data_IF_007753210398
#
_entry.id   IF_007753210398
#
_cell.length_a   1.000
_cell.length_b   1.000
_cell.length_c   1.000
_cell.angle_alpha   90.00
_cell.angle_beta   90.00
_cell.angle_gamma   90.00
#
_symmetry.space_group_name_H-M   'P 1'
#
loop_
_entity.id
_entity.type
_entity.pdbx_description
1 polymer ?
#
# COMPACT_ATOMS: atom_id res chain seq x y z
N UNK A 1 -6.83 6.91 -23.33
CA UNK A 1 -6.97 7.41 -22.42
C UNK A 1 -5.84 7.75 -21.74
N UNK A 2 -5.05 9.20 -22.05
CA UNK A 2 -4.43 9.35 -20.77
C UNK A 2 -4.70 9.89 -19.49
N UNK A 3 -4.07 8.99 -18.62
CA UNK A 3 -4.15 9.31 -17.06
C UNK A 3 -3.46 10.69 -17.15
N UNK A 4 -4.12 11.58 -16.23
CA UNK A 4 -4.03 12.63 -15.94
C UNK A 4 -2.51 12.46 -15.27
N UNK A 5 -1.45 13.39 -14.32
CA UNK A 5 -0.62 13.62 -13.98
C UNK A 5 -1.11 13.67 -12.43
N UNK A 6 -0.46 13.30 -11.72
CA UNK A 6 -0.96 13.61 -10.28
C UNK A 6 -0.72 15.24 -9.83
N UNK A 7 -2.04 15.02 -9.48
CA UNK A 7 -2.24 17.08 -8.65
C UNK A 7 -1.30 17.70 -7.66
N UNK A 8 -0.92 16.34 -6.81
CA UNK A 8 0.02 16.58 -5.82
C UNK A 8 1.29 17.02 -6.39
N UNK A 9 2.07 16.20 -7.53
CA UNK A 9 3.16 16.56 -8.23
C UNK A 9 2.94 17.90 -9.49
N UNK A 10 2.05 17.94 -9.50
CA UNK A 10 1.64 19.56 -10.35
C UNK A 10 2.02 20.22 -9.30
N UNK A 11 1.03 20.51 -7.92
CA UNK A 11 1.43 21.68 -7.44
C UNK A 11 2.93 21.66 -6.85
N UNK A 12 3.81 20.60 -7.09
CA UNK A 12 4.95 20.75 -6.53
C UNK A 12 5.78 20.85 -7.63
N UNK A 13 5.66 21.05 -8.34
CA UNK A 13 6.42 21.95 -9.34
C UNK A 13 5.99 23.30 -10.08
N UNK A 14 5.12 23.62 -9.22
CA UNK A 14 4.20 24.72 -9.20
C UNK A 14 3.15 25.21 -10.36
N UNK A 15 2.41 24.31 -10.95
CA UNK A 15 1.87 23.96 -11.72
C UNK A 15 0.18 23.64 -11.47
N UNK A 16 -0.40 24.88 -10.57
CA UNK A 16 -1.87 25.28 -10.00
C UNK A 16 -2.75 25.10 -10.84
N UNK A 17 -2.39 26.00 -12.26
CA UNK A 17 -3.41 25.76 -13.14
C UNK A 17 -3.85 24.39 -13.51
N UNK A 18 -3.09 23.35 -13.87
CA UNK A 18 -3.13 22.33 -14.11
C UNK A 18 -3.60 21.42 -13.12
N UNK A 19 -2.60 21.68 -12.15
CA UNK A 19 -3.46 20.87 -10.85
C UNK A 19 -4.76 20.74 -10.19
N UNK A 20 -5.61 21.99 -10.58
CA UNK A 20 -6.51 22.45 -10.70
C UNK A 20 -7.90 22.12 -11.24
N UNK A 21 -7.27 21.82 -12.80
CA UNK A 21 -8.03 20.86 -14.03
C UNK A 21 -8.03 19.81 -13.67
N UNK A 22 -7.42 19.32 -13.20
CA UNK A 22 -6.85 17.43 -12.68
C UNK A 22 -8.08 17.12 -11.51
N UNK A 23 -7.97 17.88 -10.53
CA UNK A 23 -9.27 18.09 -9.50
C UNK A 23 -10.34 17.60 -9.92
N UNK A 24 -10.18 19.49 -10.59
CA UNK A 24 -12.33 19.59 -11.01
C UNK A 24 -12.90 18.49 -11.91
N UNK A 25 -11.52 17.58 -12.65
CA UNK A 25 -11.83 16.01 -13.12
C UNK A 25 -12.03 14.94 -12.70
N UNK A 26 -11.35 15.11 -11.45
CA UNK A 26 -11.42 14.00 -10.81
C UNK A 26 -12.85 13.57 -9.84
N UNK A 27 -12.88 15.00 -8.82
CA UNK A 27 -14.39 15.21 -7.88
C UNK A 27 -15.35 15.49 -8.55
N UNK A 28 -16.57 14.87 -7.90
CA UNK A 28 -17.56 14.97 -8.44
C UNK A 28 -18.26 17.11 -8.25
N UNK A 29 -17.72 17.60 -6.56
CA UNK A 29 -17.63 18.64 -6.25
C UNK A 29 -16.64 19.64 -6.67
N UNK A 30 -16.79 21.34 -6.92
CA UNK A 30 -16.17 21.97 -6.90
C UNK A 30 -15.66 22.41 -5.84
N UNK A 31 -16.18 22.62 -4.84
CA UNK A 31 -15.79 22.60 -3.30
C UNK A 31 -14.82 21.57 -2.59
N UNK A 32 -14.86 20.38 -2.75
CA UNK A 32 -13.91 19.19 -2.70
C UNK A 32 -13.02 19.21 -3.28
N UNK A 33 -12.82 19.91 -4.50
CA UNK A 33 -11.81 20.01 -5.45
C UNK A 33 -10.96 21.02 -4.77
N UNK A 34 -11.79 22.18 -4.67
CA UNK A 34 -11.15 23.49 -4.29
C UNK A 34 -10.12 23.16 -2.47
N UNK A 35 -10.73 23.00 -1.46
CA UNK A 35 -10.65 22.29 -0.35
C UNK A 35 -9.60 20.91 -0.33
N UNK A 36 -9.68 20.12 -1.25
CA UNK A 36 -8.24 19.25 -1.43
C UNK A 36 -6.70 20.05 -2.24
N UNK A 37 -7.16 21.28 -2.96
CA UNK A 37 -6.02 21.74 -3.66
C UNK A 37 -5.50 22.54 -2.25
N UNK A 38 -6.18 23.50 -1.38
CA UNK A 38 -5.76 23.91 0.01
C UNK A 38 -5.45 23.40 0.75
N UNK A 39 -5.59 21.69 1.00
CA UNK A 39 -4.42 20.86 1.78
C UNK A 39 -3.43 20.50 1.34
N UNK A 40 -3.24 20.43 -0.20
CA UNK A 40 -2.22 20.51 -0.94
C UNK A 40 -1.25 21.39 -1.29
N UNK A 41 -1.63 22.73 -1.13
CA UNK A 41 -0.71 23.73 -1.34
C UNK A 41 -0.30 23.56 0.78
N UNK A 42 -0.48 23.83 1.41
CA UNK A 42 -0.62 24.13 2.60
C UNK A 42 0.20 23.19 2.51
N UNK A 43 0.46 21.64 2.35
CA UNK A 43 1.18 20.85 2.38
C UNK A 43 3.12 20.89 1.64
N UNK A 44 2.84 21.81 0.71
CA UNK A 44 3.66 22.24 -0.24
C UNK A 44 4.12 23.61 0.82
N UNK A 45 3.63 24.48 1.55
CA UNK A 45 4.59 25.53 2.00
C UNK A 45 3.80 26.61 1.38
N UNK A 46 2.97 26.77 -0.20
CA UNK A 46 2.30 27.42 -0.56
C UNK A 46 1.45 28.71 0.05
N UNK A 47 1.65 29.91 -0.33
CA UNK A 47 0.62 30.63 0.43
C UNK A 47 -0.77 30.07 0.18
N UNK A 48 -2.40 30.25 0.74
CA UNK A 48 -3.34 30.12 0.15
C UNK A 48 -4.00 30.84 -1.00
N UNK A 49 -3.57 31.91 -0.52
CA UNK A 49 -4.24 33.44 -1.94
C UNK A 49 -2.94 33.35 -3.01
N UNK A 50 -1.97 32.57 -3.02
CA UNK A 50 -1.75 32.14 -4.28
C UNK A 50 -2.15 32.20 -5.83
N UNK A 51 -3.32 33.01 -6.11
CA UNK A 51 -3.83 31.95 -7.22
C UNK A 51 -3.76 32.14 -8.35
N UNK A 52 -2.08 32.61 -8.75
CA UNK A 52 -1.29 32.41 -10.24
C UNK A 52 -1.43 31.03 -10.97
N UNK A 53 -1.34 30.35 -11.83
CA UNK A 53 -1.19 29.32 -12.95
C UNK A 53 0.25 28.66 -12.44
N UNK A 54 1.04 29.54 -12.14
CA UNK A 54 2.55 29.23 -11.93
C UNK A 54 3.08 30.01 -10.57
N UNK A 55 3.24 29.17 -9.74
CA UNK A 55 4.31 29.85 -8.53
C UNK A 55 5.18 28.84 -8.73
N UNK A 56 6.34 29.97 -8.05
CA UNK A 56 8.03 29.64 -7.93
C UNK A 56 7.90 28.49 -6.22
N UNK A 57 7.34 27.09 -6.21
CA UNK A 57 7.60 26.42 -4.97
C UNK A 57 9.04 26.40 -4.45
N UNK A 58 9.00 27.03 -3.04
CA UNK A 58 10.26 26.55 -2.43
C UNK A 58 10.47 24.64 -2.48
N UNK A 59 11.53 24.68 -3.51
CA UNK A 59 12.23 23.36 -3.63
C UNK A 59 12.26 22.81 -2.77
N UNK A 60 11.25 21.42 -2.00
CA UNK A 60 12.39 20.68 -0.74
C UNK A 60 13.40 20.24 -1.39
N UNK A 61 14.09 20.08 -0.50
CA UNK A 61 15.67 19.47 -0.78
C UNK A 61 15.44 18.80 -1.55
N UNK A 62 15.70 18.49 -2.48
CA UNK A 62 16.33 16.77 -3.22
C UNK A 62 16.36 15.89 -3.02
N UNK A 63 15.74 14.98 -2.93
CA UNK A 63 15.73 13.64 -1.84
C UNK A 63 17.20 13.26 -1.50
N UNK A 64 18.03 13.45 -2.00
CA UNK A 64 19.52 13.34 -1.12
C UNK A 64 19.82 13.74 -0.02
N UNK A 65 19.20 14.68 0.35
CA UNK A 65 19.28 15.22 1.90
C UNK A 65 18.11 14.92 2.78
N UNK A 66 17.47 14.34 1.87
CA UNK A 66 16.12 13.79 2.99
C UNK A 66 16.68 12.37 3.23
N UNK A 67 17.31 11.40 2.45
CA UNK A 67 17.51 10.72 2.81
C UNK A 67 18.53 10.04 3.88
N UNK A 68 19.70 11.14 3.84
CA UNK A 68 20.81 11.70 4.34
C UNK A 68 19.90 12.32 6.08
N UNK A 69 18.68 13.03 5.90
CA UNK A 69 18.32 13.19 7.14
C UNK A 69 17.95 12.65 8.04
N UNK A 70 17.09 11.42 7.31
CA UNK A 70 16.40 10.50 7.92
C UNK A 70 16.65 9.36 8.37
N UNK A 71 17.78 8.89 7.93
CA UNK A 71 18.84 7.97 8.56
C UNK A 71 19.57 8.67 9.72
N UNK A 72 20.19 9.83 9.31
CA UNK A 72 21.19 10.36 10.65
C UNK A 72 20.77 11.08 11.73
N UNK A 73 19.43 11.65 11.58
CA UNK A 73 18.69 12.39 12.39
C UNK A 73 17.09 12.37 12.71
N UNK A 74 16.74 10.70 12.98
CA UNK A 74 15.47 10.14 12.57
C UNK A 74 14.13 11.37 14.08
N UNK A 75 13.03 11.56 13.51
CA UNK A 75 12.22 12.06 14.83
C UNK A 75 11.77 10.36 14.97
N UNK A 76 11.52 10.44 16.02
CA UNK A 76 10.83 8.88 16.46
C UNK A 76 9.95 8.29 16.21
N UNK A 77 8.89 9.42 15.57
CA UNK A 77 7.55 8.66 15.26
C UNK A 77 7.69 8.42 13.23
N UNK A 78 9.02 9.16 12.86
CA UNK A 78 9.40 8.76 11.74
C UNK A 78 9.99 7.23 11.36
N UNK A 79 11.25 7.20 12.14
CA UNK A 79 11.91 6.34 12.42
C UNK A 79 10.69 4.87 13.23
N UNK A 80 9.71 4.95 14.02
CA UNK A 80 8.99 4.04 14.16
C UNK A 80 8.12 3.48 12.60
N UNK A 81 7.23 4.21 12.22
CA UNK A 81 6.74 4.69 10.53
C UNK A 81 7.65 3.57 9.73
N UNK A 82 9.04 4.23 10.08
CA UNK A 82 9.65 3.01 9.07
C UNK A 82 10.24 1.55 9.30
N UNK A 83 10.21 1.16 10.88
CA UNK A 83 10.59 -0.09 11.39
C UNK A 83 9.31 -0.86 11.07
N UNK A 84 8.36 -0.33 11.53
CA UNK A 84 7.07 -0.59 10.66
C UNK A 84 6.71 -1.44 9.54
N UNK A 85 7.22 -0.34 8.42
CA UNK A 85 6.63 -0.72 7.25
C UNK A 85 7.84 -1.82 6.83
N UNK A 86 9.74 -1.56 7.38
CA UNK A 86 10.72 -2.60 6.58
C UNK A 86 9.74 -4.56 7.48
N UNK A 87 9.47 -4.21 9.00
CA UNK A 87 8.88 -5.59 9.56
C UNK A 87 7.93 -5.98 8.90
N UNK A 88 6.69 -5.33 8.19
CA UNK A 88 5.58 -5.84 7.50
C UNK A 88 6.60 -6.01 6.52
N UNK A 89 7.07 -5.72 5.41
CA UNK A 89 7.45 -6.24 4.30
C UNK A 89 8.68 -7.62 4.38
N UNK A 90 9.62 -7.85 5.88
CA UNK A 90 10.15 -8.87 6.25
C UNK A 90 9.48 -9.87 6.25
N UNK A 91 7.88 -9.67 7.26
CA UNK A 91 7.05 -10.69 7.28
C UNK A 91 6.43 -11.15 6.47
N UNK A 92 5.91 -10.52 5.53
CA UNK A 92 5.54 -10.92 4.10
C UNK A 92 6.60 -11.83 3.39
N UNK A 93 7.45 -11.35 3.29
CA UNK A 93 8.66 -12.19 2.29
C UNK A 93 9.30 -13.10 3.29
N UNK A 94 9.10 -13.61 4.54
CA UNK A 94 9.33 -14.39 5.61
C UNK A 94 8.19 -15.42 5.79
N UNK A 95 6.87 -15.48 5.23
CA UNK A 95 5.81 -16.22 5.47
C UNK A 95 6.11 -17.13 4.03
N UNK A 96 7.10 -16.58 3.46
CA UNK A 96 7.59 -17.41 2.06
C UNK A 96 6.14 -17.88 1.09
N UNK A 97 5.36 -16.79 1.15
CA UNK A 97 3.81 -17.25 0.59
C UNK A 97 4.01 -17.15 -1.23
N UNK A 98 5.17 -16.66 -1.53
CA UNK A 98 5.39 -16.48 -3.11
C UNK A 98 6.11 -17.99 -3.64
N UNK A 99 6.86 -18.56 -2.33
CA UNK A 99 7.22 -20.17 -2.69
C UNK A 99 6.77 -21.31 -2.63
N UNK A 100 5.81 -20.51 -1.94
CA UNK A 100 4.36 -22.00 -0.92
C UNK A 100 3.96 -21.53 -2.93
N UNK A 101 3.68 -20.59 -3.39
CA UNK A 101 3.04 -20.32 -4.48
C UNK A 101 3.67 -21.03 -5.65
N UNK A 102 4.54 -20.76 -5.53
CA UNK A 102 5.44 -21.83 -6.71
C UNK A 102 5.79 -22.97 -6.54
N UNK A 103 5.67 -23.76 -5.61
CA UNK A 103 5.71 -25.53 -5.51
C UNK A 103 4.39 -25.96 -5.10
N UNK A 104 3.31 -25.24 -4.98
CA UNK A 104 2.07 -25.86 -4.50
C UNK A 104 1.60 -26.43 -6.09
N UNK A 105 1.80 -26.36 -7.48
CA UNK A 105 1.49 -26.91 -8.65
C UNK A 105 2.56 -28.33 -8.39
N UNK A 106 3.76 -28.27 -8.00
CA UNK A 106 4.57 -29.14 -8.09
C UNK A 106 4.03 -30.62 -6.83
N UNK A 107 3.86 -29.88 -5.70
CA UNK A 107 3.27 -31.34 -4.73
C UNK A 107 1.76 -31.41 -5.30
N UNK A 108 0.79 -30.73 -5.99
CA UNK A 108 -0.37 -30.97 -6.15
C UNK A 108 0.29 -32.17 -7.47
N UNK A 109 1.05 -32.18 -8.54
CA UNK A 109 1.03 -32.67 -9.14
C UNK A 109 2.02 -34.00 -9.33
N UNK A 110 2.67 -34.41 -7.52
CA UNK A 110 3.27 -35.30 -7.15
C UNK A 110 1.87 -36.24 -7.18
N UNK A 111 1.16 -35.72 -5.94
CA UNK A 111 -0.25 -36.76 -6.08
C UNK A 111 -1.03 -37.09 -7.38
N UNK A 112 -1.12 -36.39 -8.00
CA UNK A 112 -1.88 -36.58 -9.40
C UNK A 112 -1.07 -36.15 -10.60
N UNK A 113 -0.89 -37.56 -11.34
CA UNK A 113 -0.70 -37.45 -12.40
C UNK A 113 0.50 -37.12 -13.10
N UNK A 114 1.20 -38.10 -14.43
CA UNK A 114 2.44 -37.56 -14.88
C UNK A 114 2.30 -36.71 -16.14
N UNK A 115 2.18 -35.81 -16.22
CA UNK A 115 1.81 -34.85 -17.85
C UNK A 115 1.97 -33.35 -17.66
N UNK A 116 2.36 -33.06 -18.45
CA UNK A 116 2.61 -31.40 -18.47
C UNK A 116 1.43 -30.54 -18.59
N UNK A 117 0.53 -30.96 -19.11
CA UNK A 117 -0.91 -30.38 -18.89
C UNK A 117 -1.49 -30.12 -17.59
N UNK A 118 -1.01 -31.22 -16.84
CA UNK A 118 -1.78 -30.91 -15.42
C UNK A 118 -0.65 -30.32 -14.48
N UNK A 119 0.40 -29.47 -14.94
CA UNK A 119 1.16 -28.90 -14.02
C UNK A 119 0.55 -27.30 -14.85
N UNK A 120 -0.05 -27.01 -15.92
CA UNK A 120 -0.30 -25.73 -15.86
C UNK A 120 -1.48 -25.61 -15.53
N UNK A 121 -2.37 -26.72 -15.85
CA UNK A 121 -3.67 -26.77 -14.66
C UNK A 121 -3.58 -26.36 -13.31
N UNK A 122 -2.74 -27.06 -12.63
CA UNK A 122 -2.69 -26.31 -11.37
C UNK A 122 -1.78 -25.34 -11.07
N UNK A 123 -0.91 -24.76 -11.98
CA UNK A 123 -0.74 -22.88 -11.97
C UNK A 123 -1.59 -22.04 -12.20
N UNK A 124 -2.88 -22.68 -12.80
CA UNK A 124 -3.98 -21.78 -13.51
C UNK A 124 -4.99 -21.97 -12.18
N UNK A 125 -5.08 -23.04 -11.46
CA UNK A 125 -6.17 -23.37 -10.23
C UNK A 125 -5.44 -22.41 -9.09
N UNK A 126 -4.06 -21.89 -8.94
CA UNK A 126 -3.44 -21.79 -8.04
C UNK A 126 -3.70 -20.08 -8.13
N UNK A 127 -3.11 -19.99 -9.24
CA UNK A 127 -3.89 -18.24 -9.86
C UNK A 127 -4.93 -18.20 -9.39
N UNK A 128 -6.00 -18.85 -10.10
CA UNK A 128 -7.34 -18.53 -9.46
C UNK A 128 -7.98 -18.42 -8.51
N UNK A 129 -7.27 -19.23 -7.39
CA UNK A 129 -7.73 -19.41 -5.74
C UNK A 129 -7.12 -17.71 -4.98
N UNK A 130 -5.88 -17.63 -5.52
CA UNK A 130 -5.43 -16.50 -5.23
C UNK A 130 -6.36 -15.19 -5.46
N UNK A 131 -6.65 -14.88 -6.72
CA UNK A 131 -7.21 -14.00 -7.21
C UNK A 131 -8.56 -13.52 -6.37
N UNK A 132 -8.92 -15.26 -6.55
CA UNK A 132 -10.95 -15.07 -5.48
C UNK A 132 -10.08 -14.24 -3.62
N UNK A 133 -9.25 -14.89 -3.11
CA UNK A 133 -8.68 -15.19 -1.90
C UNK A 133 -8.39 -12.98 -2.07
N UNK A 134 -8.03 -12.86 -2.96
CA UNK A 134 -7.25 -11.41 -3.18
C UNK A 134 -8.63 -10.57 -3.25
N UNK A 135 -10.45 -10.74 -4.08
CA UNK A 135 -10.90 -10.37 -4.27
C UNK A 135 -11.92 -10.33 -3.28
N UNK A 136 -12.18 -11.47 -2.22
CA UNK A 136 -12.73 -11.34 -0.71
C UNK A 136 -11.84 -10.57 0.06
N UNK A 137 -10.60 -10.98 0.07
CA UNK A 137 -9.78 -9.68 1.12
C UNK A 137 -10.30 -8.50 0.96
N UNK A 138 -9.69 -7.43 -0.65
CA UNK A 138 -10.23 -6.38 -1.13
C UNK A 138 -11.78 -5.74 -0.98
N UNK A 139 -12.75 -6.70 -0.46
CA UNK A 139 -13.84 -6.36 -0.84
C UNK A 139 -14.63 -6.60 1.09
N UNK A 140 -13.90 -7.48 1.62
CA UNK A 140 -14.17 -7.64 2.88
C UNK A 140 -13.33 -5.83 3.79
N UNK A 141 -12.37 -5.50 3.08
CA UNK A 141 -11.76 -4.63 3.29
C UNK A 141 -11.79 -2.96 2.89
N UNK A 142 -13.07 -2.78 2.18
CA UNK A 142 -13.57 -1.90 1.56
C UNK A 142 -14.90 -1.78 2.16
N UNK A 143 -15.36 -2.76 2.83
CA UNK A 143 -16.77 -2.55 3.54
C UNK A 143 -16.09 -2.64 4.76
N UNK A 144 -15.17 -2.97 5.40
CA UNK A 144 -14.84 -3.07 7.00
C UNK A 144 -14.01 -1.64 6.97
N UNK A 145 -14.62 -0.59 7.04
CA UNK A 145 -14.10 0.55 8.06
C UNK A 145 -12.87 0.60 9.05
N UNK A 146 -11.61 0.68 8.39
CA UNK A 146 -10.34 1.07 9.28
C UNK A 146 -9.91 0.24 10.86
N UNK A 147 -10.86 -0.06 11.61
CA UNK A 147 -11.07 -0.95 12.95
C UNK A 147 -10.92 -2.23 12.97
N UNK A 148 -11.83 -2.81 12.02
CA UNK A 148 -12.20 -4.28 12.43
C UNK A 148 -10.98 -5.21 12.09
N UNK A 149 -10.10 -4.51 10.60
CA UNK A 149 -8.89 -5.36 10.62
C UNK A 149 -7.40 -5.34 11.17
N UNK A 150 -7.12 -4.29 12.36
CA UNK A 150 -6.46 -4.21 13.14
C UNK A 150 -6.72 -5.08 14.40
N UNK A 151 -8.02 -5.27 14.46
CA UNK A 151 -8.76 -6.49 15.50
C UNK A 151 -8.87 -7.73 14.78
N UNK A 152 -8.85 -7.83 13.83
CA UNK A 152 -8.83 -9.25 13.03
C UNK A 152 -7.61 -10.09 12.87
N UNK A 153 -6.51 -8.82 13.02
CA UNK A 153 -5.45 -8.92 12.65
C UNK A 153 -4.23 -9.71 14.34
N UNK A 154 -4.85 -8.79 15.19
CA UNK A 154 -4.84 -8.78 16.52
C UNK A 154 -5.22 -10.05 16.70
N UNK A 155 -6.57 -10.34 16.64
CA UNK A 155 -6.91 -12.04 16.87
C UNK A 155 -6.77 -12.95 16.48
N UNK A 156 -5.66 -13.04 14.73
CA UNK A 156 -5.83 -13.96 14.63
C UNK A 156 -4.24 -14.32 15.01
N UNK A 157 -3.57 -13.29 15.33
CA UNK A 157 -1.92 -13.40 16.18
C UNK A 157 -2.31 -13.96 17.69
N UNK A 158 -3.38 -13.67 18.16
CA UNK A 158 -3.94 -14.28 19.93
C UNK A 158 -4.32 -15.59 19.18
N UNK A 159 -5.48 -15.60 18.42
CA UNK A 159 -5.51 -17.29 17.94
C UNK A 159 -4.30 -18.23 18.10
N UNK A 160 -3.50 -18.05 17.41
CA UNK A 160 -2.56 -18.57 16.86
C UNK A 160 -0.84 -19.01 18.22
N UNK A 161 -1.04 -17.83 19.23
CA UNK A 161 -0.58 -18.43 20.10
C UNK A 161 -1.14 -19.02 21.28
N UNK A 162 -2.26 -18.54 21.21
CA UNK A 162 -3.39 -19.45 22.32
C UNK A 162 -3.08 -21.10 21.95
N UNK A 163 -2.88 -21.38 20.65
CA UNK A 163 -3.34 -23.08 19.94
C UNK A 163 -2.04 -23.24 19.84
N UNK A 164 -0.86 -22.82 19.82
CA UNK A 164 0.59 -23.61 20.15
C UNK A 164 0.48 -23.24 21.62
N UNK A 165 0.00 -22.49 22.63
CA UNK A 165 0.53 -22.29 23.80
C UNK A 165 -0.25 -23.95 24.51
N UNK A 166 -1.58 -24.17 23.74
CA UNK A 166 -2.30 -25.26 24.43
C UNK A 166 -1.42 -26.60 23.34
N UNK A 167 -0.74 -26.37 22.85
CA UNK A 167 -0.28 -27.74 22.03
C UNK A 167 1.34 -27.66 22.94
N UNK A 168 1.61 -26.92 23.75
CA UNK A 168 2.78 -26.95 24.58
C UNK A 168 2.84 -27.39 26.10
N UNK A 169 2.82 -29.02 25.93
CA UNK A 169 2.53 -29.73 26.96
C UNK A 169 4.08 -29.72 27.72
N UNK A 170 4.91 -29.07 29.29
CA UNK A 170 5.65 -28.90 29.52
C UNK A 170 6.40 -29.87 29.54
N UNK A 171 7.66 -29.51 29.18
CA UNK A 171 8.95 -30.81 29.24
C UNK A 171 9.60 -30.12 30.30
#
# INVERSE_FOLDING_TARGET
>A
LAMPESPRWLVMQGQLGDARRVLNKTFDSLEEAQLRLADIKEAAGISEQCNNDIVEVLKLPKGGKVWHGLIFSPTSAVCHTLLTGVEIYFFKQASGIDAVILYSPTIFGKACIKSNHDKLLATVAVGFVKTIFILVATFTLDKSCRRPLLLTSIADLGFTIMFVGMRGRPI
#
